data_IF_378093438471
#
_entry.id   IF_378093438471
#
_cell.length_a   1.000
_cell.length_b   1.000
_cell.length_c   1.000
_cell.angle_alpha   90.00
_cell.angle_beta   90.00
_cell.angle_gamma   90.00
#
_symmetry.space_group_name_H-M   'P 1'
#
loop_
_entity.id
_entity.type
_entity.pdbx_description
1 polymer ?
#
# COMPACT_ATOMS: atom_id res chain seq x y z
N UNK A 1 28.94 -24.02 -45.75
CA UNK A 1 29.39 -22.75 -44.63
C UNK A 1 28.18 -22.03 -44.27
N UNK A 2 26.68 -22.53 -44.58
CA UNK A 2 25.56 -21.90 -44.49
C UNK A 2 25.07 -21.88 -43.04
N UNK A 3 25.30 -23.04 -42.20
CA UNK A 3 24.84 -23.28 -41.15
C UNK A 3 25.18 -23.07 -39.49
N UNK A 4 26.61 -22.22 -39.57
CA UNK A 4 26.57 -22.03 -38.25
C UNK A 4 26.52 -19.89 -38.59
N UNK A 5 26.48 -19.50 -39.60
CA UNK A 5 26.14 -17.94 -39.54
C UNK A 5 24.63 -17.60 -39.16
N UNK A 6 24.21 -18.53 -39.78
CA UNK A 6 22.36 -18.87 -39.05
C UNK A 6 22.17 -19.34 -37.78
N UNK A 7 22.88 -19.82 -37.32
CA UNK A 7 22.90 -20.45 -35.63
C UNK A 7 23.83 -19.03 -35.29
N UNK A 8 24.76 -18.24 -35.58
CA UNK A 8 24.72 -17.21 -34.41
C UNK A 8 24.19 -15.89 -34.82
N UNK A 9 23.74 -16.10 -35.93
CA UNK A 9 22.19 -14.69 -36.21
C UNK A 9 20.91 -14.92 -35.30
N UNK A 10 20.83 -15.92 -35.26
CA UNK A 10 19.34 -16.40 -34.43
C UNK A 10 19.83 -16.10 -32.70
N UNK A 11 21.06 -16.76 -32.49
CA UNK A 11 21.45 -16.49 -31.05
C UNK A 11 21.69 -15.02 -30.73
N UNK A 12 21.88 -13.69 -31.78
CA UNK A 12 22.54 -12.56 -31.95
C UNK A 12 20.85 -12.21 -31.10
N UNK A 13 19.75 -12.83 -32.08
CA UNK A 13 18.27 -12.41 -32.12
C UNK A 13 17.82 -12.42 -30.93
N UNK A 14 18.10 -14.03 -30.28
CA UNK A 14 17.78 -14.31 -29.11
C UNK A 14 17.78 -13.16 -27.85
N UNK A 15 19.17 -13.07 -28.00
CA UNK A 15 20.14 -12.56 -26.98
C UNK A 15 19.62 -10.82 -26.39
N UNK A 16 19.25 -10.50 -27.90
CA UNK A 16 18.60 -8.85 -27.88
C UNK A 16 17.29 -8.87 -27.62
N UNK A 17 16.47 -9.77 -28.16
CA UNK A 17 15.03 -9.96 -27.41
C UNK A 17 14.83 -9.77 -26.01
N UNK A 18 15.88 -10.76 -25.72
CA UNK A 18 15.94 -10.59 -23.64
C UNK A 18 16.26 -9.85 -23.40
N UNK A 19 17.54 -9.20 -24.07
CA UNK A 19 17.97 -7.88 -23.49
C UNK A 19 16.56 -6.40 -23.11
N UNK A 20 15.81 -6.27 -24.23
CA UNK A 20 14.64 -6.25 -24.75
C UNK A 20 13.55 -5.85 -23.58
N UNK A 21 13.40 -7.07 -22.92
CA UNK A 21 12.30 -7.71 -22.54
C UNK A 21 12.75 -6.91 -20.88
N UNK A 22 13.69 -6.44 -20.34
CA UNK A 22 13.85 -6.05 -19.10
C UNK A 22 13.61 -4.29 -19.57
N UNK A 23 13.51 -3.55 -20.52
CA UNK A 23 13.27 -2.01 -20.63
C UNK A 23 11.75 -2.03 -20.45
N UNK A 24 10.94 -2.93 -21.05
CA UNK A 24 9.75 -2.97 -20.53
C UNK A 24 9.12 -2.58 -19.31
N UNK A 25 9.48 -1.30 -18.50
CA UNK A 25 8.87 -1.23 -17.93
C UNK A 25 7.81 -0.86 -17.49
N UNK A 26 6.77 -1.03 -17.29
CA UNK A 26 5.12 -0.95 -17.50
C UNK A 26 3.98 0.44 -16.85
N UNK A 27 5.61 1.27 -16.23
CA UNK A 27 5.14 2.50 -16.01
C UNK A 27 6.51 3.10 -16.05
N UNK A 28 6.74 3.91 -16.90
CA UNK A 28 7.34 4.80 -17.59
C UNK A 28 7.57 6.10 -16.39
N UNK A 29 8.67 5.85 -15.73
CA UNK A 29 8.72 6.82 -14.40
C UNK A 29 9.18 7.98 -14.82
N UNK A 30 9.41 8.23 -16.14
CA UNK A 30 9.19 9.90 -16.90
C UNK A 30 7.79 10.55 -16.57
N UNK A 31 7.38 11.71 -16.06
CA UNK A 31 5.96 12.03 -16.36
C UNK A 31 6.47 13.18 -17.51
N UNK A 32 5.47 12.76 -18.62
CA UNK A 32 5.79 13.97 -19.69
C UNK A 32 5.79 15.23 -19.67
N UNK A 33 4.76 15.33 -18.32
CA UNK A 33 4.46 16.91 -17.87
C UNK A 33 4.60 17.05 -16.23
N UNK A 34 4.93 18.01 -15.71
CA UNK A 34 5.15 18.36 -14.12
C UNK A 34 3.99 18.18 -13.39
N UNK A 35 2.90 18.32 -14.18
CA UNK A 35 1.68 17.45 -13.23
C UNK A 35 0.74 17.19 -14.10
N UNK A 36 -0.45 16.43 -13.39
CA UNK A 36 -2.04 16.01 -14.24
C UNK A 36 -2.91 16.03 -12.92
N UNK A 37 -3.10 17.55 -12.54
CA UNK A 37 -4.35 17.49 -11.63
C UNK A 37 -5.60 17.02 -12.05
N UNK A 38 -6.17 16.17 -11.40
CA UNK A 38 -7.76 15.47 -11.86
C UNK A 38 -8.52 15.95 -11.73
N UNK A 39 -9.24 16.43 -12.93
CA UNK A 39 -10.61 16.91 -13.38
C UNK A 39 -11.89 15.85 -13.08
N UNK A 40 -12.38 16.31 -11.92
CA UNK A 40 -13.41 15.64 -11.39
C UNK A 40 -14.83 15.66 -12.25
N UNK A 41 -14.76 16.73 -13.61
CA UNK A 41 -15.73 16.96 -14.46
C UNK A 41 -15.85 16.10 -15.68
N UNK A 42 -14.58 15.31 -15.64
CA UNK A 42 -14.38 14.73 -17.02
C UNK A 42 -14.96 12.97 -16.88
N UNK A 43 -15.64 12.31 -17.44
CA UNK A 43 -16.03 11.13 -18.01
C UNK A 43 -14.93 9.92 -18.15
N UNK A 44 -13.89 10.67 -18.56
CA UNK A 44 -12.69 10.01 -19.49
C UNK A 44 -11.78 9.40 -17.93
N UNK A 45 -11.13 7.92 -17.61
CA UNK A 45 -10.63 7.46 -16.95
C UNK A 45 -10.04 6.66 -17.66
N UNK A 46 -8.50 6.84 -17.74
CA UNK A 46 -7.58 6.37 -18.26
C UNK A 46 -6.65 6.35 -17.55
N UNK A 47 -6.06 5.24 -16.43
CA UNK A 47 -5.10 5.27 -15.60
C UNK A 47 -4.95 5.81 -14.78
N UNK A 48 -6.11 6.82 -14.33
CA UNK A 48 -5.99 7.69 -13.38
C UNK A 48 -7.77 8.59 -13.57
N UNK A 49 -7.51 9.75 -13.27
CA UNK A 49 -8.43 10.52 -13.72
C UNK A 49 -7.99 11.18 -14.73
N UNK A 50 -9.01 11.85 -16.11
CA UNK A 50 -7.95 12.65 -16.78
C UNK A 50 -7.30 14.18 -16.35
N UNK A 51 -6.29 14.59 -16.67
CA UNK A 51 -6.02 15.93 -16.98
C UNK A 51 -6.54 16.89 -16.93
N UNK A 52 -6.83 18.25 -15.59
CA UNK A 52 -7.21 19.04 -15.96
C UNK A 52 -6.44 19.88 -16.74
N UNK A 53 -7.34 21.13 -17.78
CA UNK A 53 -6.18 21.87 -18.34
C UNK A 53 -5.42 23.21 -17.22
N UNK A 54 -4.03 22.87 -17.85
CA UNK A 54 -3.23 23.35 -17.08
C UNK A 54 -3.28 24.82 -17.31
N UNK A 55 -3.65 25.78 -17.65
CA UNK A 55 -3.80 27.09 -17.74
C UNK A 55 -4.55 27.47 -16.73
N UNK A 56 -5.80 26.54 -16.50
CA UNK A 56 -6.97 26.86 -14.99
C UNK A 56 -6.69 26.39 -13.92
N UNK A 57 -5.20 25.64 -13.91
CA UNK A 57 -4.83 24.82 -12.56
C UNK A 57 -4.09 26.07 -11.83
N UNK A 58 -4.43 26.23 -10.38
CA UNK A 58 -4.25 27.02 -9.16
C UNK A 58 -3.48 26.31 -8.01
N UNK A 59 -2.93 27.08 -7.27
CA UNK A 59 -2.08 26.81 -5.65
C UNK A 59 -3.09 26.09 -4.75
N UNK A 60 -4.66 25.99 -5.45
CA UNK A 60 -5.38 25.22 -4.68
C UNK A 60 -5.39 24.08 -4.88
N UNK A 61 -5.69 23.21 -5.90
CA UNK A 61 -5.41 22.59 -6.68
C UNK A 61 -4.34 21.20 -6.24
N UNK A 62 -2.80 21.88 -5.52
CA UNK A 62 -2.26 21.34 -4.67
C UNK A 62 -2.44 21.73 -3.28
N UNK A 63 -3.37 21.91 -2.51
CA UNK A 63 -3.53 22.05 -1.38
C UNK A 63 -4.58 21.13 -0.52
N UNK A 64 -4.39 20.64 0.37
CA UNK A 64 -5.54 20.07 1.34
C UNK A 64 -4.95 20.73 2.63
N UNK A 65 -6.90 20.94 3.57
CA UNK A 65 -6.59 21.05 5.00
C UNK A 65 -7.85 20.41 5.48
N UNK A 66 -7.12 19.66 6.72
CA UNK A 66 -8.00 18.88 7.18
C UNK A 66 -7.63 18.05 8.42
N UNK A 67 -6.18 17.36 7.86
CA UNK A 67 -5.22 16.47 8.48
C UNK A 67 -5.01 16.99 10.22
N UNK A 68 -5.38 18.49 10.43
CA UNK A 68 -5.36 19.02 12.04
C UNK A 68 -6.37 18.63 12.76
N UNK A 69 -7.63 18.26 12.20
CA UNK A 69 -8.82 18.17 12.98
C UNK A 69 -8.88 16.19 12.96
N UNK A 70 -9.17 16.51 14.28
CA UNK A 70 -9.17 14.86 14.75
C UNK A 70 -10.27 13.99 14.08
N UNK A 71 -10.36 13.07 13.92
CA UNK A 71 -11.28 11.76 13.54
C UNK A 71 -12.32 11.50 14.52
N UNK A 72 -13.40 11.06 14.28
CA UNK A 72 -14.52 10.51 15.39
C UNK A 72 -14.18 8.88 15.41
N UNK A 73 -13.27 8.49 16.38
CA UNK A 73 -12.90 6.67 16.77
C UNK A 73 -14.37 6.11 17.44
N UNK A 74 -15.24 6.82 17.77
CA UNK A 74 -16.62 6.58 18.70
C UNK A 74 -17.31 5.03 17.44
N UNK A 75 -16.64 4.17 16.89
CA UNK A 75 -17.13 2.97 16.39
C UNK A 75 -16.14 1.56 16.69
N UNK A 76 -16.48 0.71 16.52
CA UNK A 76 -16.46 -1.05 17.01
C UNK A 76 -14.70 -1.00 16.74
N UNK A 77 -14.24 -0.55 15.65
CA UNK A 77 -12.49 -0.54 15.79
C UNK A 77 -11.99 -0.08 16.90
N UNK A 78 -12.50 1.73 16.56
CA UNK A 78 -12.01 2.64 17.62
C UNK A 78 -10.71 3.16 16.81
N UNK A 79 -10.69 3.74 15.90
CA UNK A 79 -10.13 4.21 15.03
C UNK A 79 -10.89 5.31 13.50
N UNK A 80 -10.13 5.98 13.09
CA UNK A 80 -10.70 6.88 12.08
C UNK A 80 -9.51 6.73 11.11
N UNK A 81 -9.57 6.58 9.75
CA UNK A 81 -8.74 7.19 8.40
C UNK A 81 -9.35 7.93 8.08
N UNK A 82 -8.40 9.12 7.56
CA UNK A 82 -9.13 10.76 7.29
C UNK A 82 -8.04 10.66 5.96
N UNK A 83 -8.38 10.25 4.63
CA UNK A 83 -7.24 10.38 3.47
C UNK A 83 -7.20 11.34 3.10
N UNK A 84 -6.39 11.59 2.35
CA UNK A 84 -5.65 12.67 1.25
C UNK A 84 -5.43 11.71 0.22
N UNK A 85 -6.58 11.73 -0.80
CA UNK A 85 -5.84 11.10 -2.48
C UNK A 85 -6.22 12.28 -3.05
N UNK A 86 -5.79 11.59 -4.48
CA UNK A 86 -6.53 12.43 -5.44
C UNK A 86 -7.77 12.98 -5.30
N UNK A 87 -8.38 11.93 -5.06
CA UNK A 87 -10.60 12.57 -4.75
C UNK A 87 -10.56 13.95 -3.87
N UNK A 88 -9.64 13.45 -2.96
CA UNK A 88 -9.26 14.93 -1.92
C UNK A 88 -8.63 16.19 -2.22
N UNK A 89 -7.69 15.26 -3.28
CA UNK A 89 -6.45 16.54 -3.46
C UNK A 89 -5.77 16.22 -5.21
N UNK A 90 -6.64 17.27 -6.21
CA UNK A 90 -6.72 16.60 -7.11
C UNK A 90 -4.87 16.77 -7.86
N UNK A 91 -4.00 17.64 -7.15
CA UNK A 91 -2.87 17.45 -7.61
C UNK A 91 -2.11 16.46 -7.34
N UNK A 92 -2.68 15.25 -6.45
CA UNK A 92 -2.12 14.21 -6.40
C UNK A 92 -2.19 13.09 -7.57
N UNK A 93 -3.19 12.99 -8.28
CA UNK A 93 -3.18 12.21 -9.60
C UNK A 93 -2.33 11.97 -10.17
N UNK A 94 -2.24 10.69 -10.67
CA UNK A 94 -0.95 9.99 -10.81
C UNK A 94 0.65 9.87 -10.46
N UNK A 95 0.61 10.74 -9.60
CA UNK A 95 1.80 10.52 -8.47
C UNK A 95 2.32 9.33 -8.07
N UNK A 96 1.04 8.88 -7.56
CA UNK A 96 1.59 7.16 -7.30
C UNK A 96 1.84 7.54 -5.48
N UNK A 97 1.79 8.63 -4.93
CA UNK A 97 1.46 9.05 -3.41
C UNK A 97 0.30 9.33 -3.11
N UNK A 98 -0.03 9.31 -1.78
CA UNK A 98 -1.20 9.66 -0.71
C UNK A 98 -0.65 10.04 0.81
N UNK A 99 -1.12 10.66 1.00
CA UNK A 99 -0.85 10.38 2.96
C UNK A 99 -2.64 10.44 3.22
N UNK A 100 -2.74 9.97 4.89
CA UNK A 100 -3.83 9.51 5.68
C UNK A 100 -3.16 10.02 7.06
N UNK A 101 -4.30 10.57 7.95
CA UNK A 101 -4.18 10.54 9.32
C UNK A 101 -5.41 9.66 9.49
N UNK A 102 -4.56 8.98 10.68
CA UNK A 102 -5.33 7.88 11.58
C UNK A 102 -5.20 8.32 13.26
N UNK A 103 -6.64 8.48 13.54
CA UNK A 103 -6.64 8.45 15.13
C UNK A 103 -6.95 7.01 15.64
N UNK A 104 -6.44 6.75 16.71
CA UNK A 104 -6.89 5.83 17.72
C UNK A 104 -7.51 6.30 19.26
N UNK A 105 -8.81 5.72 19.08
CA UNK A 105 -8.79 5.62 20.40
C UNK A 105 -8.10 4.94 21.38
N UNK A 106 -7.90 4.59 22.88
CA UNK A 106 -7.50 4.02 23.53
C UNK A 106 -7.92 2.52 23.22
N UNK A 107 -6.86 1.57 22.60
CA UNK A 107 -7.05 0.41 22.35
C UNK A 107 -8.02 0.21 21.07
N UNK A 108 -7.65 1.18 20.46
CA UNK A 108 -7.96 1.26 19.25
C UNK A 108 -7.39 0.30 18.12
N UNK A 109 -8.12 0.20 17.00
CA UNK A 109 -7.14 -0.54 15.85
C UNK A 109 -7.26 -0.06 14.66
N UNK A 110 -6.66 -0.44 13.54
CA UNK A 110 -6.78 -0.59 12.06
C UNK A 110 -6.42 -2.54 12.00
N UNK A 111 -7.77 -2.67 11.35
CA UNK A 111 -7.70 -4.28 11.20
C UNK A 111 -6.24 -4.33 10.09
N UNK A 112 -5.70 -6.00 10.24
CA UNK A 112 -4.86 -6.02 9.15
C UNK A 112 -5.39 -6.28 7.82
N UNK A 113 -4.72 -5.75 7.08
CA UNK A 113 -4.64 -5.63 5.70
C UNK A 113 -3.36 -5.66 5.15
N UNK A 114 -3.71 -5.14 3.27
CA UNK A 114 -2.50 -5.14 2.63
C UNK A 114 -2.94 -4.11 1.48
N UNK A 115 -1.52 -3.45 1.21
CA UNK A 115 -1.23 -2.50 -0.03
C UNK A 115 -0.88 -3.14 -0.95
N UNK A 116 -1.98 -3.76 -1.60
CA UNK A 116 -1.08 -4.65 -3.18
C UNK A 116 0.11 -3.67 -3.92
N UNK A 117 -0.17 -2.53 -4.26
CA UNK A 117 0.92 -1.74 -5.07
C UNK A 117 1.46 -0.32 -4.47
N UNK A 118 1.42 -0.92 -3.06
CA UNK A 118 2.11 0.63 -2.72
C UNK A 118 3.02 0.14 -0.85
N UNK A 119 4.32 0.77 -1.25
CA UNK A 119 5.27 0.97 0.31
C UNK A 119 4.62 1.76 1.20
N UNK A 120 4.51 1.68 2.67
CA UNK A 120 3.85 2.63 3.70
C UNK A 120 4.60 3.07 4.65
N UNK A 121 4.68 4.58 4.75
CA UNK A 121 5.82 4.77 5.66
C UNK A 121 4.55 5.76 6.85
N UNK A 122 4.82 5.73 7.93
CA UNK A 122 3.97 5.97 9.07
C UNK A 122 5.12 6.62 10.01
N UNK A 123 4.56 7.41 10.92
CA UNK A 123 4.99 8.42 11.88
C UNK A 123 4.23 8.69 12.49
N UNK A 124 4.53 8.46 14.23
CA UNK A 124 3.78 8.51 15.39
C UNK A 124 3.75 9.79 15.89
N UNK A 125 2.49 10.99 15.56
CA UNK A 125 2.92 12.66 16.19
C UNK A 125 1.80 12.50 17.49
N UNK A 126 1.39 11.29 18.13
CA UNK A 126 1.02 11.63 19.27
C UNK A 126 0.64 10.37 19.73
N UNK A 127 1.03 9.94 21.46
CA UNK A 127 0.58 8.63 22.16
C UNK A 127 1.57 7.69 21.83
N UNK A 128 1.10 6.32 21.82
CA UNK A 128 1.93 5.34 21.66
C UNK A 128 1.02 3.96 20.55
N UNK A 129 1.71 3.60 19.69
CA UNK A 129 1.05 2.50 18.98
C UNK A 129 1.88 1.55 18.84
N UNK A 130 1.20 -0.05 18.53
CA UNK A 130 2.24 -1.02 18.06
C UNK A 130 1.58 -0.96 16.31
N UNK A 131 2.51 -1.58 16.32
CA UNK A 131 2.37 -1.47 14.40
C UNK A 131 3.67 -2.94 14.03
N UNK A 132 2.77 -3.79 13.05
CA UNK A 132 3.41 -4.87 12.39
C UNK A 132 3.20 -4.85 11.36
N UNK A 133 4.17 -6.07 10.92
CA UNK A 133 3.27 -6.64 9.27
C UNK A 133 3.63 -8.25 9.50
N UNK A 134 3.30 -9.14 8.36
CA UNK A 134 3.56 -10.00 8.32
C UNK A 134 4.05 -10.63 6.93
N UNK A 135 5.65 -11.16 6.67
CA UNK A 135 6.20 -11.76 5.52
C UNK A 135 5.47 -12.39 4.59
N UNK A 136 5.04 -12.91 3.15
CA UNK A 136 4.45 -13.60 2.69
C UNK A 136 4.85 -15.17 2.93
N UNK A 137 4.20 -15.75 2.11
CA UNK A 137 3.85 -17.45 2.27
C UNK A 137 5.88 -17.66 1.87
N UNK A 138 6.15 -18.82 2.10
CA UNK A 138 6.14 -19.73 3.66
C UNK A 138 6.32 -18.97 4.18
N UNK A 139 7.38 -17.78 4.82
CA UNK A 139 7.63 -17.96 5.81
C UNK A 139 6.78 -17.27 6.87
N UNK A 140 6.11 -16.28 6.89
CA UNK A 140 5.27 -16.01 7.67
C UNK A 140 5.66 -15.11 8.70
N UNK A 141 6.57 -14.77 8.54
CA UNK A 141 7.15 -13.85 9.55
C UNK A 141 6.65 -12.55 10.17
N UNK A 142 6.31 -12.75 11.31
CA UNK A 142 5.62 -10.87 12.29
C UNK A 142 6.73 -10.61 12.64
N UNK A 143 7.04 -9.15 12.00
CA UNK A 143 7.70 -7.63 12.44
C UNK A 143 6.61 -7.06 13.06
N UNK A 144 7.18 -6.81 14.41
CA UNK A 144 6.03 -5.85 15.10
C UNK A 144 6.93 -4.87 16.30
N UNK A 145 6.75 -3.84 16.16
CA UNK A 145 7.29 -2.90 17.41
C UNK A 145 6.22 -2.07 18.15
N UNK A 146 6.33 -1.62 19.06
CA UNK A 146 5.78 -0.55 19.75
C UNK A 146 6.24 1.00 19.53
N UNK A 147 6.12 2.07 18.91
CA UNK A 147 5.99 3.16 18.51
C UNK A 147 5.79 4.43 19.60
N UNK A 148 6.23 5.00 19.63
CA UNK A 148 6.19 6.35 20.79
C UNK A 148 6.08 7.84 19.20
N UNK A 149 5.83 8.93 19.83
CA UNK A 149 5.96 10.10 19.32
C UNK A 149 7.43 10.54 18.65
N UNK A 150 7.00 10.93 17.58
CA UNK A 150 8.35 10.99 16.77
C UNK A 150 9.34 9.63 16.18
N UNK A 151 8.85 8.44 16.26
CA UNK A 151 9.22 7.09 15.46
C UNK A 151 8.29 6.90 14.44
N UNK A 152 9.08 6.37 13.39
CA UNK A 152 8.84 6.08 12.29
C UNK A 152 9.14 4.42 11.89
N UNK A 153 8.06 4.21 10.98
CA UNK A 153 7.88 2.34 11.09
C UNK A 153 7.56 1.91 9.46
N UNK A 154 8.16 1.11 8.81
CA UNK A 154 8.13 1.19 7.56
C UNK A 154 7.20 -0.12 7.03
N UNK A 155 6.17 -0.24 6.21
CA UNK A 155 5.74 -1.57 6.23
C UNK A 155 5.75 -1.69 4.24
N UNK A 156 7.11 -2.67 4.06
CA UNK A 156 7.13 -2.62 2.54
C UNK A 156 6.21 -3.37 1.97
N UNK A 157 5.77 -3.15 0.13
CA UNK A 157 4.99 -3.62 -0.34
C UNK A 157 5.43 -4.82 -0.61
N UNK A 158 4.29 -5.80 -0.70
CA UNK A 158 5.01 -7.42 -1.09
C UNK A 158 5.12 -7.28 -2.62
N UNK A 159 6.55 -7.10 -2.91
CA UNK A 159 7.16 -7.72 -3.95
C UNK A 159 6.55 -8.74 -4.93
N UNK A 160 5.94 -9.68 -4.25
CA UNK A 160 5.81 -10.71 -4.92
C UNK A 160 4.38 -11.19 -5.21
N UNK A 161 3.79 -11.14 -6.47
CA UNK A 161 2.00 -10.80 -6.97
C UNK A 161 1.74 -12.05 -6.97
N UNK A 162 2.64 -13.35 -6.09
CA UNK A 162 2.13 -14.42 -6.15
C UNK A 162 0.37 -14.87 -5.56
N UNK A 163 -0.56 -15.48 -5.28
CA UNK A 163 -1.61 -16.21 -4.49
C UNK A 163 -1.20 -15.62 -2.68
N UNK A 164 -1.21 -15.09 -2.54
CA UNK A 164 -1.51 -14.67 -0.93
C UNK A 164 -2.47 -15.86 -0.15
N UNK A 165 -2.06 -16.50 0.49
CA UNK A 165 -3.10 -17.49 1.76
C UNK A 165 -3.21 -16.18 3.03
N UNK A 166 -4.19 -15.73 2.77
CA UNK A 166 -4.08 -14.43 4.15
C UNK A 166 -4.46 -15.25 5.42
N UNK A 167 -4.94 -16.39 5.28
CA UNK A 167 -5.21 -17.55 6.67
C UNK A 167 -4.02 -17.58 7.36
N UNK A 168 -2.93 -18.07 6.59
CA UNK A 168 -1.50 -18.12 7.06
C UNK A 168 -0.59 -17.09 7.68
N UNK A 169 -0.71 -16.00 6.74
CA UNK A 169 -0.02 -14.93 7.62
C UNK A 169 -0.79 -14.41 8.58
N UNK A 170 -2.38 -14.01 8.81
CA UNK A 170 -2.63 -13.81 9.63
C UNK A 170 -3.21 -14.50 10.94
N UNK A 171 -3.53 -16.40 10.99
CA UNK A 171 -3.54 -17.18 12.04
C UNK A 171 -2.16 -18.07 12.26
N UNK A 172 -1.10 -18.05 11.07
CA UNK A 172 0.06 -18.79 11.11
C UNK A 172 0.92 -17.90 11.39
N UNK A 173 1.28 -16.91 11.61
CA UNK A 173 2.00 -16.00 11.65
C UNK A 173 3.45 -16.30 12.85
N UNK A 174 4.72 -15.96 12.81
CA UNK A 174 5.59 -15.88 13.33
C UNK A 174 6.29 -15.03 14.24
N UNK A 175 6.70 -14.42 15.54
CA UNK A 175 5.69 -14.64 16.30
C UNK A 175 3.69 -14.67 15.75
N UNK A 176 2.86 -15.08 16.50
CA UNK A 176 1.83 -15.22 16.67
C UNK A 176 0.68 -13.55 16.62
N UNK A 177 0.11 -12.96 16.03
CA UNK A 177 -0.63 -12.10 15.99
C UNK A 177 -1.11 -12.19 17.16
N UNK A 178 -1.58 -10.86 18.07
CA UNK A 178 -1.93 -10.86 19.22
C UNK A 178 -4.16 -11.64 19.54
N UNK A 179 -4.39 -12.86 19.64
CA UNK A 179 -5.66 -13.23 19.33
C UNK A 179 -6.95 -12.38 20.39
N UNK A 180 -6.29 -11.14 20.66
CA UNK A 180 -7.43 -9.79 20.89
C UNK A 180 -7.16 -9.25 19.82
N UNK A 181 -6.35 -8.68 19.32
CA UNK A 181 -6.52 -7.95 17.69
C UNK A 181 -7.01 -8.91 16.87
N UNK A 182 -7.17 -9.91 16.30
CA UNK A 182 -7.48 -10.64 15.60
C UNK A 182 -9.24 -11.06 16.03
N UNK A 183 -9.67 -11.07 17.41
CA UNK A 183 -10.68 -11.48 17.74
C UNK A 183 -11.65 -10.00 16.98
N UNK A 184 -10.97 -9.20 17.82
CA UNK A 184 -11.54 -7.71 17.33
C UNK A 184 -11.94 -7.24 15.92
N UNK A 185 -10.66 -7.46 15.30
CA UNK A 185 -10.77 -7.66 13.85
C UNK A 185 -12.25 -8.35 12.59
N UNK A 186 -12.00 -9.51 13.11
CA UNK A 186 -13.18 -10.30 12.43
C UNK A 186 -13.99 -10.61 12.98
N UNK A 187 -14.25 -9.93 14.16
CA UNK A 187 -15.76 -10.24 14.89
C UNK A 187 -15.85 -11.41 15.40
N UNK A 188 -14.25 -12.20 15.98
CA UNK A 188 -14.80 -13.46 16.73
C UNK A 188 -14.43 -13.13 18.39
N UNK A 189 -15.04 -13.98 19.17
CA UNK A 189 -14.50 -14.39 20.28
C UNK A 189 -13.22 -14.53 20.20
N UNK A 190 -12.39 -14.97 21.59
CA UNK A 190 -10.70 -15.52 21.57
C UNK A 190 -10.26 -16.52 21.28
N UNK A 191 -11.31 -17.41 22.43
CA UNK A 191 -11.04 -18.82 22.03
C UNK A 191 -11.62 -19.56 20.35
N UNK A 192 -12.38 -18.91 19.95
CA UNK A 192 -12.26 -19.06 18.06
C UNK A 192 -11.01 -19.00 17.68
N UNK A 193 -10.70 -17.97 17.93
CA UNK A 193 -9.02 -16.97 17.41
C UNK A 193 -8.32 -17.96 18.05
N UNK A 194 -7.40 -18.22 18.92
CA UNK A 194 -6.91 -18.94 19.43
C UNK A 194 -7.39 -20.87 18.66
N UNK A 195 -8.16 -21.18 18.53
CA UNK A 195 -8.57 -22.24 17.78
C UNK A 195 -7.96 -22.70 16.17
N UNK A 196 -8.21 -21.39 15.79
CA UNK A 196 -7.61 -21.15 14.46
C UNK A 196 -6.55 -21.05 14.40
N UNK A 197 -5.44 -19.98 14.92
CA UNK A 197 -3.97 -20.16 15.32
C UNK A 197 -3.42 -21.55 15.62
N UNK A 198 -4.15 -22.42 16.39
CA UNK A 198 -3.39 -24.11 16.81
C UNK A 198 -3.65 -24.67 15.60
N UNK A 199 -4.24 -24.22 14.19
CA UNK A 199 -4.41 -24.84 12.84
C UNK A 199 -3.51 -24.31 12.16
N UNK A 200 -2.60 -23.57 12.07
CA UNK A 200 -1.83 -23.18 11.16
C UNK A 200 -0.41 -23.06 11.75
#
# INVERSE_FOLDING_TARGET
MTSVASFFFGVVVALSCLSLQQLASAADPSLLQDFCVADSTSSVLLNGVACKNPSTVTANDFYFRGLHVAGNTSNAQGSRVTPVFATQLPGLNTLGISMVRIDYAPGGQNAPHTHPRATEILTVLEGSLEVGFVTSNPNNNHFTKTLYKGDVFVFPSNANPGAITIANAVFGSQPGISADILAKSFSLDVATVNFMQSKF
#
